data_IF_767959878416
#
_entry.id   IF_767959878416
#
_cell.length_a   1.000
_cell.length_b   1.000
_cell.length_c   1.000
_cell.angle_alpha   90.00
_cell.angle_beta   90.00
_cell.angle_gamma   90.00
#
_symmetry.space_group_name_H-M   'P 1'
#
loop_
_entity.id
_entity.type
_entity.pdbx_description
1 polymer ?
#
# COMPACT_ATOMS: atom_id res chain seq x y z
N UNK A 1 1.53 41.88 23.34
CA UNK A 1 0.39 41.44 22.54
C UNK A 1 1.43 40.91 21.51
N UNK A 2 2.50 41.48 21.05
CA UNK A 2 2.77 41.38 19.68
C UNK A 2 3.86 39.66 19.78
N UNK A 3 4.82 39.74 20.73
CA UNK A 3 5.69 38.54 20.97
C UNK A 3 4.46 37.00 21.20
N UNK A 4 3.16 37.01 22.14
CA UNK A 4 2.10 36.18 21.53
C UNK A 4 1.91 35.63 20.08
N UNK A 5 1.69 36.53 19.19
CA UNK A 5 1.56 36.22 17.98
C UNK A 5 2.18 35.37 17.16
N UNK A 6 3.44 36.09 17.33
CA UNK A 6 5.07 35.64 16.56
C UNK A 6 5.27 34.13 17.19
N UNK A 7 5.05 34.13 18.72
CA UNK A 7 5.19 32.35 19.13
C UNK A 7 3.92 31.58 18.32
N UNK A 8 2.97 31.59 18.43
CA UNK A 8 1.44 31.38 17.84
C UNK A 8 2.44 30.84 16.08
N UNK A 9 2.55 31.88 15.65
CA UNK A 9 2.20 31.81 14.03
C UNK A 9 3.84 30.64 13.80
N UNK A 10 4.98 30.66 14.65
CA UNK A 10 5.65 29.93 14.66
C UNK A 10 5.62 28.51 15.11
N UNK A 11 4.70 28.53 16.26
CA UNK A 11 4.30 27.13 16.16
C UNK A 11 3.35 26.54 15.42
N UNK A 12 2.73 27.19 14.42
CA UNK A 12 1.70 26.66 13.40
C UNK A 12 2.46 26.37 11.87
N UNK A 13 3.25 27.17 12.05
CA UNK A 13 4.60 27.05 10.70
C UNK A 13 5.36 25.66 11.21
N UNK A 14 5.49 25.27 12.24
CA UNK A 14 6.31 24.08 13.03
C UNK A 14 5.40 22.52 12.32
N UNK A 15 3.97 22.89 12.60
CA UNK A 15 3.23 21.96 12.76
C UNK A 15 3.02 21.74 10.59
N UNK A 16 3.05 22.44 10.12
CA UNK A 16 3.02 22.26 8.42
C UNK A 16 4.49 21.67 7.84
N UNK A 17 5.94 21.39 8.81
CA UNK A 17 7.03 20.88 8.05
C UNK A 17 7.05 19.30 8.33
N UNK A 18 6.03 18.89 8.93
CA UNK A 18 6.39 17.01 9.27
C UNK A 18 5.89 16.32 8.83
N UNK A 19 4.55 16.48 7.51
CA UNK A 19 3.98 16.10 6.63
C UNK A 19 4.52 15.43 5.35
N UNK A 20 5.65 15.14 5.05
CA UNK A 20 5.65 14.53 3.85
C UNK A 20 6.68 12.95 3.64
N UNK A 21 5.63 11.92 3.27
CA UNK A 21 6.23 10.53 3.15
C UNK A 21 5.74 10.04 4.53
N UNK A 22 7.15 8.83 4.57
CA UNK A 22 6.96 8.61 5.51
C UNK A 22 7.46 8.93 6.66
N UNK A 23 7.08 9.07 8.02
CA UNK A 23 8.08 9.65 8.94
C UNK A 23 8.89 9.06 9.63
N UNK A 24 9.87 10.12 9.92
CA UNK A 24 11.36 9.96 10.06
C UNK A 24 11.55 9.68 11.62
N UNK A 25 12.47 8.31 11.79
CA UNK A 25 12.91 8.53 13.55
C UNK A 25 11.17 7.60 13.67
N UNK A 26 10.27 6.42 13.17
CA UNK A 26 9.22 5.63 12.77
C UNK A 26 9.82 4.67 13.79
N UNK A 27 9.80 4.15 14.73
CA UNK A 27 9.55 2.75 15.57
C UNK A 27 8.92 1.60 14.99
N UNK A 28 7.41 2.32 14.57
CA UNK A 28 6.41 1.69 14.10
C UNK A 28 6.67 0.08 13.53
N UNK A 29 5.45 -1.07 13.68
CA UNK A 29 5.31 -2.15 12.91
C UNK A 29 4.32 -1.77 12.44
N UNK A 30 4.31 -2.39 10.89
CA UNK A 30 3.09 -2.58 9.92
C UNK A 30 2.93 -4.84 9.99
N UNK A 31 1.52 -4.32 10.16
CA UNK A 31 1.24 -5.76 9.53
C UNK A 31 0.35 -5.89 8.40
N UNK A 32 0.46 -6.67 6.95
CA UNK A 32 -0.86 -6.72 6.17
C UNK A 32 -1.02 -7.76 6.92
N UNK A 33 -2.48 -7.14 6.65
CA UNK A 33 -3.78 -8.05 7.49
C UNK A 33 -4.60 -9.26 6.67
N UNK A 34 -3.69 -9.53 6.02
CA UNK A 34 -4.26 -10.73 4.79
C UNK A 34 -3.50 -11.20 4.23
N UNK A 35 -4.07 -12.55 3.68
CA UNK A 35 -3.27 -13.00 2.48
C UNK A 35 -3.42 -13.74 1.41
N UNK A 36 -3.56 -13.93 0.43
CA UNK A 36 -3.89 -14.17 -1.03
C UNK A 36 -5.55 -15.02 -0.60
N UNK A 37 -6.52 -15.09 -1.02
CA UNK A 37 -7.83 -15.32 -0.64
C UNK A 37 -8.85 -15.69 0.52
N UNK A 38 -7.99 -14.64 1.46
CA UNK A 38 -8.35 -14.45 2.62
C UNK A 38 -9.48 -13.93 3.10
N UNK A 39 -10.44 -14.18 2.63
CA UNK A 39 -11.76 -13.54 2.48
C UNK A 39 -12.79 -13.88 3.73
N UNK A 40 -12.78 -14.73 4.41
CA UNK A 40 -12.99 -15.36 5.93
C UNK A 40 -12.27 -14.91 7.04
N UNK A 41 -10.62 -14.89 6.72
CA UNK A 41 -10.12 -14.47 8.00
C UNK A 41 -9.72 -12.95 7.78
N UNK A 42 -9.83 -11.97 6.72
CA UNK A 42 -9.32 -10.86 6.46
C UNK A 42 -10.88 -10.07 6.48
N UNK A 43 -11.97 -10.64 6.92
CA UNK A 43 -13.44 -9.82 6.99
C UNK A 43 -13.20 -8.86 8.11
N UNK A 44 -13.54 -7.85 8.15
CA UNK A 44 -13.71 -6.43 8.78
C UNK A 44 -13.92 -7.30 10.65
N UNK A 45 -14.91 -7.40 10.82
CA UNK A 45 -14.98 -8.48 12.14
C UNK A 45 -13.85 -9.43 12.97
N UNK A 46 -14.00 -10.07 11.76
CA UNK A 46 -12.40 -11.23 12.08
C UNK A 46 -11.05 -9.91 12.63
N UNK A 47 -10.96 -8.91 11.62
CA UNK A 47 -9.67 -8.13 11.76
C UNK A 47 -9.96 -7.65 13.63
N UNK A 48 -11.14 -7.07 13.40
CA UNK A 48 -11.41 -6.22 14.39
C UNK A 48 -11.49 -6.98 15.25
N UNK A 49 -11.69 -8.31 16.03
CA UNK A 49 -11.79 -9.28 17.22
C UNK A 49 -10.56 -9.46 17.22
N UNK A 50 -9.02 -9.59 16.21
CA UNK A 50 -7.96 -9.42 17.32
C UNK A 50 -7.06 -8.36 17.49
N UNK A 51 -8.17 -7.04 17.70
CA UNK A 51 -7.48 -6.19 18.05
C UNK A 51 -6.65 -5.81 19.54
N UNK A 52 -6.69 -6.85 20.37
CA UNK A 52 -6.07 -7.27 21.65
C UNK A 52 -4.88 -7.91 21.18
N UNK A 53 -4.66 -8.01 20.51
CA UNK A 53 -3.33 -9.17 19.95
C UNK A 53 -2.67 -8.44 19.11
N UNK A 54 -3.06 -6.91 18.49
CA UNK A 54 -2.24 -6.44 17.67
C UNK A 54 -2.24 -5.27 18.76
N UNK A 55 -2.50 -4.99 19.78
CA UNK A 55 -2.28 -3.44 20.59
C UNK A 55 -0.97 -3.85 21.30
N UNK A 56 -0.06 -2.90 21.45
CA UNK A 56 1.23 -2.28 21.53
C UNK A 56 2.34 -3.19 20.76
N UNK A 57 2.15 -3.81 19.99
CA UNK A 57 2.69 -4.75 19.15
C UNK A 57 3.05 -4.24 17.94
N UNK A 58 1.61 -3.93 17.06
CA UNK A 58 1.69 -3.26 15.99
C UNK A 58 0.59 -2.26 16.01
N UNK A 59 1.69 -0.88 14.95
CA UNK A 59 1.22 0.03 15.07
C UNK A 59 0.54 0.79 13.91
N UNK A 60 0.54 -0.38 12.50
CA UNK A 60 -0.51 0.09 11.66
C UNK A 60 -0.98 -1.55 10.77
N UNK A 61 -2.05 -1.77 10.38
CA UNK A 61 -2.76 -2.65 9.65
C UNK A 61 -3.18 -2.19 8.25
N UNK A 62 -2.51 -2.68 7.42
CA UNK A 62 -2.55 -2.65 5.87
C UNK A 62 -3.79 -3.47 5.68
N UNK A 63 -4.99 -3.53 5.19
CA UNK A 63 -6.01 -4.10 5.03
C UNK A 63 -6.75 -4.31 3.53
N UNK A 64 -7.43 -5.58 3.25
CA UNK A 64 -7.53 -5.69 1.67
C UNK A 64 -8.17 -3.91 0.95
N UNK A 65 -7.94 -4.07 -0.17
CA UNK A 65 -9.14 -2.79 -0.97
C UNK A 65 -10.36 -3.06 -0.50
N UNK A 66 -11.05 -2.01 0.14
CA UNK A 66 -12.69 -2.38 0.67
C UNK A 66 -13.27 -1.51 -0.25
N UNK A 67 -13.29 -1.38 -1.18
CA UNK A 67 -14.57 -0.43 -1.85
C UNK A 67 -14.70 -2.05 -3.28
N UNK A 68 -15.95 -1.82 -3.09
CA UNK A 68 -17.16 -2.62 -3.92
C UNK A 68 -16.72 -2.92 -5.24
N UNK A 69 -16.32 -4.39 -5.73
CA UNK A 69 -16.04 -5.18 -7.33
C UNK A 69 -17.26 -5.19 -7.81
N UNK A 70 -17.28 -4.90 -9.10
CA UNK A 70 -18.49 -5.81 -9.72
C UNK A 70 -19.06 -6.74 -9.17
N UNK A 71 -18.19 -7.74 -9.09
CA UNK A 71 -18.47 -9.54 -8.00
C UNK A 71 -18.46 -9.09 -6.59
N UNK A 72 -19.37 -9.57 -6.45
CA UNK A 72 -19.32 -8.92 -4.50
C UNK A 72 -18.78 -10.42 -3.25
N UNK A 73 -18.63 -11.62 -4.08
CA UNK A 73 -17.98 -12.67 -3.66
C UNK A 73 -17.13 -13.33 -3.45
N UNK A 74 -16.20 -13.25 -2.92
CA UNK A 74 -15.10 -14.23 -2.84
C UNK A 74 -13.88 -13.06 -3.75
N UNK A 75 -13.67 -11.91 -3.55
CA UNK A 75 -13.02 -11.36 -4.74
C UNK A 75 -12.08 -10.34 -3.82
N UNK A 76 -10.70 -9.84 -4.31
CA UNK A 76 -9.91 -9.60 -3.53
C UNK A 76 -10.08 -7.83 -3.06
N UNK A 77 -10.41 -7.90 -4.56
CA UNK A 77 -10.67 -5.94 -4.17
C UNK A 77 -9.59 -5.19 -5.63
N UNK A 78 -8.97 -6.41 -6.36
CA UNK A 78 -7.89 -5.61 -7.57
C UNK A 78 -8.83 -5.02 -8.51
N UNK A 79 -10.12 -5.50 -8.97
CA UNK A 79 -10.55 -4.77 -10.07
C UNK A 79 -11.96 -3.81 -9.67
N UNK A 80 -11.54 -2.63 -9.09
CA UNK A 80 -12.40 -1.56 -8.03
C UNK A 80 -13.65 -1.01 -9.18
N UNK A 81 -15.00 -1.64 -8.74
CA UNK A 81 -16.03 -0.63 -9.10
C UNK A 81 -16.58 0.18 -8.67
N UNK A 82 -16.85 0.21 -7.76
CA UNK A 82 -16.91 0.94 -7.16
C UNK A 82 -15.67 2.17 -5.90
N UNK A 83 -15.88 3.03 -6.11
CA UNK A 83 -14.84 3.86 -5.19
C UNK A 83 -15.32 4.82 -3.52
N UNK A 84 -17.33 4.66 -3.93
CA UNK A 84 -17.66 5.35 -2.61
C UNK A 84 -18.43 4.63 -2.07
N UNK A 85 -18.65 2.89 -2.40
CA UNK A 85 -19.41 2.01 -1.69
C UNK A 85 -18.60 0.74 -1.21
N UNK A 86 -18.41 0.52 0.19
CA UNK A 86 -17.33 -0.07 0.64
C UNK A 86 -18.46 -1.47 1.09
N UNK A 87 -19.19 -1.86 0.63
CA UNK A 87 -19.66 -3.06 0.92
C UNK A 87 -19.05 -4.11 -0.04
N UNK A 88 -18.04 -4.75 0.61
CA UNK A 88 -17.40 -5.56 -0.23
C UNK A 88 -17.10 -7.08 0.38
N UNK A 89 -16.45 -7.97 -0.28
CA UNK A 89 -16.09 -9.46 0.05
C UNK A 89 -15.86 -9.78 1.50
N UNK A 90 -15.47 -8.64 2.12
CA UNK A 90 -14.75 -8.15 3.82
C UNK A 90 -15.31 -8.06 4.45
N UNK A 91 -17.57 -7.20 4.07
CA UNK A 91 -18.25 -7.31 4.90
C UNK A 91 -18.99 -5.95 4.34
N UNK A 92 -19.83 -5.25 5.46
CA UNK A 92 -20.15 -3.91 5.02
C UNK A 92 -19.52 -2.69 5.57
N UNK A 93 -19.87 -1.76 4.94
CA UNK A 93 -19.28 -0.36 5.77
C UNK A 93 -19.09 0.20 7.15
N UNK A 94 -19.95 -0.40 7.40
CA UNK A 94 -20.67 -0.35 8.92
C UNK A 94 -19.49 -0.97 9.74
N UNK A 95 -18.97 -2.10 9.26
CA UNK A 95 -18.89 -3.40 10.12
C UNK A 95 -17.23 -2.00 9.55
N UNK A 96 -16.79 -2.13 8.50
CA UNK A 96 -15.24 -1.55 8.29
C UNK A 96 -14.85 -0.38 8.94
N UNK A 97 -16.03 0.78 9.11
CA UNK A 97 -16.27 1.99 10.22
C UNK A 97 -16.06 1.16 11.89
N UNK A 98 -16.25 0.24 11.89
CA UNK A 98 -16.22 -0.17 13.20
C UNK A 98 -14.82 -0.54 13.68
N UNK A 99 -14.11 -1.59 12.67
CA UNK A 99 -12.89 -1.95 12.86
C UNK A 99 -12.01 -0.66 13.04
N UNK A 100 -12.22 0.21 11.75
CA UNK A 100 -11.48 1.55 11.70
C UNK A 100 -11.16 2.22 13.54
N UNK A 101 -12.41 2.65 13.51
CA UNK A 101 -12.73 3.27 14.98
C UNK A 101 -11.77 2.18 16.21
N UNK A 102 -11.84 0.77 16.36
CA UNK A 102 -11.69 0.03 17.17
C UNK A 102 -10.15 0.07 17.17
N UNK A 103 -9.42 -0.23 15.78
CA UNK A 103 -8.12 0.10 15.87
C UNK A 103 -7.49 1.43 16.50
N UNK A 104 -8.11 2.20 15.63
CA UNK A 104 -7.85 3.71 15.84
C UNK A 104 -8.00 4.02 17.99
N UNK A 105 -8.89 3.38 18.53
CA UNK A 105 -9.16 4.24 19.48
C UNK A 105 -7.91 2.74 20.49
N UNK A 106 -7.25 1.44 20.00
CA UNK A 106 -6.34 1.12 20.69
C UNK A 106 -4.74 1.28 20.33
N UNK A 107 -4.62 2.74 19.38
CA UNK A 107 -3.60 3.33 18.61
C UNK A 107 -3.08 2.68 17.76
N UNK A 108 -3.73 1.71 16.95
CA UNK A 108 -3.39 1.28 15.73
C UNK A 108 -4.32 1.99 14.34
N UNK A 109 -3.26 2.46 13.36
CA UNK A 109 -3.42 3.33 12.32
C UNK A 109 -4.25 1.99 11.49
N UNK A 110 -4.75 2.35 10.06
CA UNK A 110 -5.35 1.80 9.71
C UNK A 110 -4.48 2.24 7.87
N UNK A 111 -4.10 1.29 7.35
CA UNK A 111 -3.62 1.99 5.46
C UNK A 111 -4.74 0.95 4.63
N UNK A 112 -5.85 1.73 4.19
CA UNK A 112 -5.93 1.30 2.70
C UNK A 112 -5.41 0.96 1.57
N UNK A 113 -5.72 -0.62 0.84
CA UNK A 113 -5.32 -0.46 -0.22
C UNK A 113 -5.57 0.20 -1.54
N UNK A 114 -5.13 0.79 -2.16
CA UNK A 114 -5.80 2.08 -3.23
C UNK A 114 -5.27 1.36 -4.55
N UNK A 115 -6.45 1.31 -5.57
CA UNK A 115 -6.16 0.70 -6.58
C UNK A 115 -6.71 1.76 -7.19
N UNK A 116 -6.27 2.40 -8.17
CA UNK A 116 -6.27 3.50 -8.63
C UNK A 116 -5.70 3.65 -10.47
N UNK A 117 -4.40 2.76 -10.91
CA UNK A 117 -4.19 2.17 -12.12
C UNK A 117 -4.99 2.47 -13.10
N UNK A 118 -5.99 1.50 -12.74
CA UNK A 118 -7.13 0.97 -13.38
C UNK A 118 -8.27 0.77 -12.73
N UNK A 119 -9.45 1.17 -13.73
CA UNK A 119 -11.02 0.25 -12.81
C UNK A 119 -11.71 0.01 -13.89
N UNK A 120 -12.59 -0.89 -13.18
CA UNK A 120 -13.16 -2.11 -13.87
C UNK A 120 -14.78 -1.39 -14.20
N UNK A 121 -15.60 -1.76 -15.45
CA UNK A 121 -16.38 -0.71 -16.17
C UNK A 121 -17.41 -2.59 -16.53
N UNK A 122 -18.80 -1.78 -16.80
CA UNK A 122 -19.97 -2.42 -16.99
C UNK A 122 -19.41 -2.17 -19.07
N UNK A 123 -19.06 -3.68 -19.62
CA UNK A 123 -18.81 -3.91 -20.71
C UNK A 123 -17.72 -3.20 -20.74
N UNK A 124 -17.51 -2.10 -21.86
CA UNK A 124 -16.13 -2.05 -22.45
C UNK A 124 -15.67 -0.04 -22.15
N UNK A 125 -16.95 0.47 -21.40
CA UNK A 125 -16.59 2.04 -21.78
C UNK A 125 -17.24 2.48 -20.61
N UNK A 126 -18.27 1.75 -19.73
CA UNK A 126 -19.26 2.28 -18.67
C UNK A 126 -18.58 2.13 -16.91
N UNK A 127 -18.41 3.15 -17.08
CA UNK A 127 -17.84 3.27 -15.61
C UNK A 127 -19.35 3.87 -14.61
N UNK A 128 -19.80 3.49 -13.19
CA UNK A 128 -20.49 3.43 -12.21
C UNK A 128 -21.03 5.72 -11.98
N UNK A 129 -21.65 5.97 -11.98
CA UNK A 129 -21.96 7.34 -11.32
C UNK A 129 -21.86 6.97 -10.16
N UNK A 130 -21.00 7.57 -9.19
CA UNK A 130 -21.58 7.40 -7.82
C UNK A 130 -21.68 9.24 -6.66
N UNK A 131 -22.35 9.11 -5.78
CA UNK A 131 -22.50 10.67 -5.83
C UNK A 131 -22.01 10.57 -4.20
N UNK A 132 -20.96 11.70 -3.80
CA UNK A 132 -20.38 11.75 -2.56
C UNK A 132 -20.36 13.11 -2.20
N UNK A 133 -20.86 13.66 -0.90
CA UNK A 133 -21.15 15.24 -0.14
C UNK A 133 -21.95 15.68 -1.33
N UNK A 134 -23.20 15.47 -2.09
CA UNK A 134 -23.58 16.06 -2.63
C UNK A 134 -23.12 16.14 -4.92
N UNK A 135 -21.92 15.89 -4.41
CA UNK A 135 -21.17 15.62 -6.39
C UNK A 135 -21.59 14.05 -7.09
N UNK A 136 -21.69 14.72 -7.71
CA UNK A 136 -21.97 13.02 -8.73
C UNK A 136 -20.35 12.91 -9.09
N UNK A 137 -19.33 12.08 -9.02
CA UNK A 137 -18.69 11.45 -9.46
C UNK A 137 -18.46 10.33 -10.45
N UNK A 138 -18.14 10.60 -11.83
CA UNK A 138 -18.35 9.69 -12.73
C UNK A 138 -16.47 9.52 -14.03
N UNK A 139 -16.44 8.27 -13.88
CA UNK A 139 -14.96 8.62 -15.19
C UNK A 139 -15.90 7.86 -16.12
N UNK A 140 -14.79 8.75 -17.70
CA UNK A 140 -16.01 8.77 -18.76
C UNK A 140 -15.14 8.04 -19.94
N UNK A 141 -15.55 7.47 -20.82
CA UNK A 141 -14.82 6.77 -22.36
C UNK A 141 -12.80 7.23 -21.98
N UNK A 142 -13.26 8.61 -22.30
CA UNK A 142 -11.90 9.92 -22.48
C UNK A 142 -11.67 10.03 -21.64
N UNK A 143 -11.79 9.13 -20.11
CA UNK A 143 -10.48 9.23 -19.24
C UNK A 143 -9.65 7.59 -19.43
N UNK A 144 -9.73 6.69 -20.58
CA UNK A 144 -9.44 5.50 -20.63
C UNK A 144 -8.09 6.04 -21.52
N UNK A 145 -6.66 5.28 -21.14
CA UNK A 145 -5.92 5.46 -21.99
C UNK A 145 -5.86 5.22 -23.30
N UNK A 146 -5.64 5.62 -24.17
CA UNK A 146 -5.52 5.37 -25.51
C UNK A 146 -5.34 4.00 -25.74
N UNK A 147 -3.76 3.50 -25.70
CA UNK A 147 -3.40 2.34 -25.73
C UNK A 147 -3.68 0.88 -24.36
N UNK A 148 -4.54 1.38 -23.71
CA UNK A 148 -5.29 0.47 -22.76
C UNK A 148 -5.68 -0.54 -23.08
N UNK A 149 -5.01 -2.16 -22.35
CA UNK A 149 -5.20 -3.31 -23.02
C UNK A 149 -4.47 -3.46 -24.72
N UNK A 150 -3.05 -3.19 -24.53
CA UNK A 150 -2.52 -3.13 -25.69
C UNK A 150 -2.68 -2.89 -27.20
N UNK A 151 -3.92 -1.74 -27.05
CA UNK A 151 -4.68 -1.34 -27.93
C UNK A 151 -5.94 -1.98 -28.30
N UNK A 152 -6.63 -3.32 -27.74
CA UNK A 152 -7.84 -3.41 -28.00
C UNK A 152 -8.94 -2.69 -27.45
N UNK A 153 -9.22 -1.98 -26.30
CA UNK A 153 -9.63 -0.96 -25.81
C UNK A 153 -10.32 0.22 -27.25
N UNK A 154 -8.89 0.27 -27.82
CA UNK A 154 -9.29 1.20 -28.74
C UNK A 154 -9.56 0.70 -30.20
N UNK A 155 -9.29 -0.21 -29.83
CA UNK A 155 -10.10 -0.96 -31.41
C UNK A 155 -11.52 -1.16 -31.24
N UNK A 156 -11.88 -1.71 -30.17
CA UNK A 156 -13.87 -1.60 -29.82
C UNK A 156 -14.08 -0.16 -29.51
N UNK A 157 -13.50 1.09 -28.65
CA UNK A 157 -14.00 2.30 -29.28
C UNK A 157 -14.27 2.68 -31.03
N UNK A 158 -13.30 2.14 -31.59
CA UNK A 158 -13.39 2.79 -33.05
C UNK A 158 -14.99 1.79 -33.68
N UNK A 159 -15.21 0.81 -33.02
CA UNK A 159 -16.53 -0.20 -33.20
C UNK A 159 -17.62 0.65 -32.87
N UNK A 160 -17.46 0.92 -31.88
CA UNK A 160 -18.40 1.79 -30.93
C UNK A 160 -18.69 3.12 -31.26
N UNK A 161 -17.95 3.72 -32.18
CA UNK A 161 -17.79 5.07 -32.17
C UNK A 161 -17.93 6.23 -30.70
N UNK A 162 -16.89 5.05 -29.77
CA UNK A 162 -16.54 6.14 -28.53
C UNK A 162 -15.40 6.65 -28.58
N UNK A 163 -15.13 7.38 -27.91
CA UNK A 163 -13.80 8.60 -28.17
C UNK A 163 -13.00 8.13 -26.92
N UNK A 164 -11.86 7.20 -26.65
CA UNK A 164 -11.10 7.63 -25.58
C UNK A 164 -10.03 8.94 -25.58
N UNK A 165 -9.19 8.23 -24.36
CA UNK A 165 -8.02 9.96 -24.04
C UNK A 165 -7.31 9.69 -25.12
N UNK A 166 -7.00 10.81 -25.46
CA UNK A 166 -5.32 10.94 -26.82
C UNK A 166 -4.08 10.95 -25.97
N UNK A 167 -4.03 10.33 -24.51
CA UNK A 167 -3.05 9.81 -23.91
C UNK A 167 -2.56 8.76 -24.27
N UNK A 168 -1.53 8.22 -23.98
CA UNK A 168 -0.80 6.74 -23.68
C UNK A 168 -0.49 6.79 -22.39
N UNK A 169 -0.64 5.50 -22.02
CA UNK A 169 -0.24 5.20 -20.41
C UNK A 169 1.12 5.42 -20.24
N UNK A 170 1.02 5.86 -18.89
CA UNK A 170 2.27 6.10 -18.69
C UNK A 170 3.08 4.98 -18.38
N UNK A 171 2.75 3.82 -17.70
CA UNK A 171 3.75 2.37 -17.17
C UNK A 171 2.63 1.53 -17.46
N UNK A 172 3.32 0.53 -16.73
CA UNK A 172 3.05 -0.77 -17.14
C UNK A 172 1.35 -1.56 -17.59
N UNK A 173 0.35 -1.61 -18.27
CA UNK A 173 -0.76 -2.11 -18.83
C UNK A 173 -1.48 -2.85 -17.93
N UNK A 174 -2.69 -2.82 -17.52
CA UNK A 174 -3.48 -4.07 -16.59
C UNK A 174 -4.77 -4.71 -17.75
N UNK A 175 -4.65 -5.53 -18.44
CA UNK A 175 -5.52 -5.39 -19.11
C UNK A 175 -6.62 -6.50 -19.10
N UNK A 176 -6.93 -6.55 -17.73
CA UNK A 176 -8.71 -7.22 -17.27
C UNK A 176 -9.35 -6.02 -16.63
N UNK A 177 -9.13 -4.59 -16.98
CA UNK A 177 -9.66 -3.34 -16.85
C UNK A 177 -9.69 -2.39 -17.48
N UNK A 178 -9.74 -1.22 -17.23
CA UNK A 178 -9.50 0.39 -18.28
C UNK A 178 -8.41 1.13 -17.33
N UNK A 179 -7.41 0.90 -17.84
CA UNK A 179 -6.21 1.90 -17.73
C UNK A 179 -6.25 3.34 -17.63
N UNK A 180 -6.21 3.81 -16.71
CA UNK A 180 -7.14 5.66 -15.97
C UNK A 180 -6.03 6.20 -16.65
N UNK A 181 -6.03 7.31 -17.39
CA UNK A 181 -4.91 8.40 -17.82
C UNK A 181 -5.14 9.58 -16.56
N UNK A 182 -4.27 9.74 -15.55
CA UNK A 182 -4.11 10.14 -14.77
C UNK A 182 -3.53 11.83 -15.19
N UNK A 183 -3.06 12.07 -16.07
CA UNK A 183 -3.26 13.16 -17.24
C UNK A 183 -4.45 14.65 -17.25
N UNK A 184 -5.68 12.84 -17.26
CA UNK A 184 -7.18 13.40 -17.54
C UNK A 184 -7.69 14.37 -15.82
N UNK A 185 -7.91 15.98 -16.03
CA UNK A 185 -8.65 16.68 -15.15
C UNK A 185 -10.06 15.96 -14.17
N UNK A 186 -10.45 14.88 -15.01
CA UNK A 186 -11.61 14.09 -14.45
C UNK A 186 -10.98 13.20 -13.78
N UNK A 187 -10.10 12.35 -14.21
CA UNK A 187 -9.42 11.07 -13.18
C UNK A 187 -8.57 11.76 -11.74
N UNK A 188 -7.99 12.61 -12.39
CA UNK A 188 -7.50 13.57 -11.10
C UNK A 188 -8.35 14.00 -9.38
N UNK A 189 -10.02 14.75 -10.06
CA UNK A 189 -10.87 15.07 -9.07
C UNK A 189 -11.27 13.82 -8.74
N UNK A 190 -11.90 12.69 -9.71
CA UNK A 190 -12.60 11.43 -8.83
C UNK A 190 -11.47 11.31 -8.13
N UNK A 191 -10.26 10.56 -8.30
CA UNK A 191 -9.33 10.01 -7.10
C UNK A 191 -9.02 10.92 -6.11
N UNK A 192 -8.87 12.23 -6.03
CA UNK A 192 -8.66 13.16 -5.18
C UNK A 192 -9.61 12.92 -4.04
N UNK A 193 -11.05 13.08 -4.74
CA UNK A 193 -11.99 13.15 -4.05
C UNK A 193 -12.13 11.64 -3.32
N UNK A 194 -11.89 9.94 -4.26
CA UNK A 194 -12.29 8.79 -3.47
C UNK A 194 -11.29 8.95 -2.26
N UNK A 195 -9.99 9.64 -2.48
CA UNK A 195 -8.90 9.42 -1.52
C UNK A 195 -9.41 10.33 0.24
N UNK A 196 -9.86 11.26 -0.46
CA UNK A 196 -10.47 12.33 0.77
C UNK A 196 -11.38 11.58 1.73
N UNK A 197 -12.29 10.71 0.82
CA UNK A 197 -13.63 9.84 1.43
C UNK A 197 -12.71 8.68 2.12
N UNK A 198 -11.42 8.39 1.53
CA UNK A 198 -10.99 7.08 2.64
C UNK A 198 -10.74 7.71 3.56
N UNK A 199 -9.94 9.12 3.75
CA UNK A 199 -8.94 9.34 5.05
C UNK A 199 -10.17 10.05 6.00
N UNK A 200 -11.09 10.99 5.30
CA UNK A 200 -11.62 11.92 5.88
C UNK A 200 -13.23 11.06 6.79
N UNK A 201 -13.66 10.56 6.25
CA UNK A 201 -14.94 9.74 5.90
C UNK A 201 -14.57 8.12 6.87
N UNK A 202 -13.89 7.38 6.42
CA UNK A 202 -14.10 6.13 6.78
C UNK A 202 -12.69 6.21 7.86
N UNK A 203 -12.22 7.07 7.60
CA UNK A 203 -10.63 7.21 8.82
C UNK A 203 -9.56 6.78 9.10
N UNK A 204 -9.12 6.40 7.42
CA UNK A 204 -8.08 5.35 7.42
C UNK A 204 -6.77 6.59 7.66
N UNK A 205 -5.80 6.11 8.10
CA UNK A 205 -4.40 6.88 8.14
C UNK A 205 -3.30 6.98 7.06
N UNK A 206 -3.30 5.90 6.29
CA UNK A 206 -2.57 5.84 5.47
C UNK A 206 -3.02 5.21 4.06
N UNK A 207 -1.96 5.17 3.46
CA UNK A 207 -2.45 4.70 1.64
C UNK A 207 -1.29 3.67 0.98
N UNK A 208 -1.53 2.48 0.63
CA UNK A 208 -0.70 1.42 -0.21
C UNK A 208 -0.85 1.55 -1.30
N UNK A 209 -0.63 2.21 -2.13
CA UNK A 209 -0.73 2.70 -3.67
C UNK A 209 -0.26 0.94 -4.48
N UNK A 210 -1.37 0.19 -5.16
CA UNK A 210 -1.01 -0.84 -6.31
C UNK A 210 -0.70 -0.64 -7.64
N UNK A 211 -0.05 -1.13 -7.83
CA UNK A 211 0.45 -1.37 -9.07
C UNK A 211 1.05 0.28 -9.87
N UNK A 212 1.80 0.60 -8.84
CA UNK A 212 2.23 2.16 -8.92
C UNK A 212 3.36 1.96 -10.06
N UNK A 213 3.88 1.19 -10.85
CA UNK A 213 4.47 1.37 -12.40
C UNK A 213 3.35 1.58 -13.12
N UNK A 214 1.95 1.52 -13.12
CA UNK A 214 0.97 1.46 -14.27
C UNK A 214 0.67 3.13 -14.54
N UNK A 215 1.32 3.86 -13.99
CA UNK A 215 1.26 5.74 -14.00
C UNK A 215 2.14 6.41 -13.18
N UNK A 216 2.36 7.53 -13.77
CA UNK A 216 3.88 8.31 -13.20
C UNK A 216 3.44 8.61 -12.12
N UNK A 217 4.74 8.66 -11.15
CA UNK A 217 5.05 8.83 -9.39
C UNK A 217 4.83 10.45 -8.78
N UNK A 218 4.58 10.96 -9.75
CA UNK A 218 4.60 12.12 -9.74
C UNK A 218 2.71 12.85 -9.25
N UNK A 219 1.92 11.96 -10.00
CA UNK A 219 0.56 11.60 -9.40
C UNK A 219 0.31 11.42 -8.23
N UNK A 220 1.30 10.40 -7.71
CA UNK A 220 1.03 10.11 -5.94
C UNK A 220 1.35 11.09 -5.38
N UNK A 221 3.14 11.68 -5.42
CA UNK A 221 2.85 12.77 -5.04
C UNK A 221 1.69 13.95 -4.57
N UNK A 222 1.42 14.14 -6.18
CA UNK A 222 0.10 15.07 -6.12
C UNK A 222 -1.44 14.85 -5.10
N UNK A 223 -1.79 13.31 -5.07
CA UNK A 223 -2.89 12.79 -4.57
C UNK A 223 -2.39 12.93 -2.89
N UNK A 224 -1.40 12.94 -2.25
CA UNK A 224 -0.66 12.40 -1.06
C UNK A 224 -0.88 13.89 -0.64
N UNK A 225 0.15 14.82 -1.61
CA UNK A 225 -0.25 16.62 -1.25
C UNK A 225 -1.98 16.66 -0.77
N UNK A 226 -2.70 16.26 -1.70
CA UNK A 226 -4.17 16.90 -1.40
C UNK A 226 -5.01 16.57 -0.88
N UNK A 227 -4.49 15.30 -0.21
CA UNK A 227 -5.13 14.77 1.53
C UNK A 227 -4.59 14.83 2.42
N UNK A 228 -3.03 15.04 2.11
CA UNK A 228 -2.18 15.45 3.90
C UNK A 228 -1.88 14.64 4.52
N UNK A 229 -1.92 13.11 3.58
CA UNK A 229 -1.86 11.84 4.24
C UNK A 229 -0.48 11.63 4.66
N UNK A 230 0.00 11.29 6.19
CA UNK A 230 1.11 10.62 6.19
C UNK A 230 1.78 9.70 6.40
N UNK A 231 0.98 8.51 6.19
CA UNK A 231 1.63 6.99 5.96
C UNK A 231 1.31 6.92 4.47
N UNK A 232 2.11 6.69 3.40
CA UNK A 232 2.15 6.25 2.10
C UNK A 232 3.24 5.34 1.49
N UNK A 233 3.04 3.95 0.94
CA UNK A 233 3.80 3.13 0.35
C UNK A 233 3.55 3.00 -0.70
N UNK A 234 4.00 2.81 -1.72
CA UNK A 234 4.14 2.20 -3.21
C UNK A 234 4.12 0.70 -3.37
N UNK A 235 3.80 0.24 -4.27
CA UNK A 235 4.24 -1.37 -4.51
C UNK A 235 4.53 -0.64 -5.94
N UNK A 236 6.39 -0.79 -5.95
CA UNK A 236 7.07 -0.18 -7.38
C UNK A 236 7.75 -1.68 -7.39
N UNK A 237 7.19 -2.72 -7.83
CA UNK A 237 8.28 -4.10 -8.02
C UNK A 237 9.23 -4.20 -9.33
N UNK A 238 10.26 -3.35 -8.34
CA UNK A 238 11.28 -3.80 -9.42
C UNK A 238 12.67 -3.44 -8.36
N UNK A 239 13.89 -3.49 -8.89
CA UNK A 239 15.19 -2.94 -8.39
C UNK A 239 15.56 -1.89 -7.97
N UNK A 240 16.29 -1.95 -6.92
CA UNK A 240 15.95 -0.84 -5.97
C UNK A 240 16.59 0.78 -6.75
N UNK A 241 17.31 0.51 -7.78
CA UNK A 241 17.52 1.95 -8.43
C UNK A 241 16.45 2.50 -9.07
N UNK A 242 15.21 2.11 -9.68
CA UNK A 242 14.14 2.09 -9.85
C UNK A 242 13.06 2.97 -9.33
N UNK A 243 13.15 1.96 -7.79
CA UNK A 243 12.00 2.21 -6.71
C UNK A 243 12.95 3.59 -6.39
N UNK A 244 14.16 3.63 -5.88
CA UNK A 244 14.64 5.08 -5.62
C UNK A 244 14.50 6.29 -6.40
N UNK A 245 14.66 6.01 -7.91
CA UNK A 245 13.90 6.87 -8.48
C UNK A 245 12.38 6.89 -8.91
N UNK A 246 11.49 6.44 -8.50
CA UNK A 246 10.08 6.21 -8.23
C UNK A 246 9.65 7.10 -7.16
N UNK A 247 10.33 7.18 -5.83
CA UNK A 247 10.36 7.88 -4.86
C UNK A 247 10.73 9.24 -4.85
N UNK A 248 11.77 9.63 -5.57
CA UNK A 248 12.24 10.92 -5.89
C UNK A 248 10.93 11.42 -6.62
N UNK A 249 10.75 11.29 -7.33
CA UNK A 249 9.61 11.59 -8.81
C UNK A 249 8.20 11.91 -7.44
N UNK A 250 7.96 11.38 -6.91
CA UNK A 250 6.76 11.24 -6.19
C UNK A 250 7.26 12.65 -5.43
N UNK A 251 8.48 13.29 -5.17
CA UNK A 251 9.08 14.34 -4.32
C UNK A 251 9.03 13.93 -2.97
N UNK A 252 9.63 12.33 -2.73
CA UNK A 252 9.79 11.61 -1.37
C UNK A 252 8.25 12.26 -0.70
N UNK A 253 7.36 12.08 -1.03
CA UNK A 253 5.64 12.08 -0.58
C UNK A 253 4.95 10.45 -0.15
N UNK A 254 5.85 9.57 -0.41
CA UNK A 254 5.55 8.16 -0.43
C UNK A 254 6.77 7.25 0.09
N UNK A 255 6.94 6.10 0.61
CA UNK A 255 7.98 5.49 0.86
C UNK A 255 7.25 4.20 -0.20
N UNK A 256 8.06 2.86 -0.16
CA UNK A 256 8.02 2.07 -1.75
C UNK A 256 8.31 0.56 -0.72
N UNK A 257 7.76 -0.25 -0.80
CA UNK A 257 7.90 -1.94 -0.39
C UNK A 257 10.04 -2.02 -0.81
N UNK A 258 10.34 -2.32 -0.34
CA UNK A 258 12.09 -3.22 -0.23
C UNK A 258 11.69 -4.31 -1.14
N UNK A 259 11.44 -4.54 -1.99
CA UNK A 259 11.25 -5.93 -2.72
C UNK A 259 13.22 -6.26 -2.87
N UNK A 260 14.16 -5.18 -3.02
CA UNK A 260 15.42 -5.95 -3.01
C UNK A 260 15.35 -6.43 -1.54
N UNK A 261 14.80 -5.87 -0.47
CA UNK A 261 15.42 -6.37 0.75
C UNK A 261 14.68 -8.20 0.98
N UNK A 262 13.35 -8.07 0.42
CA UNK A 262 13.03 -9.47 0.20
C UNK A 262 13.96 -10.85 -0.44
N UNK A 263 14.56 -9.80 -1.91
CA UNK A 263 15.10 -10.55 -2.24
C UNK A 263 16.48 -11.11 -2.09
N UNK A 264 16.89 -10.25 -0.82
CA UNK A 264 18.46 -10.53 -0.72
C UNK A 264 18.25 -11.57 0.53
N UNK A 265 16.98 -11.92 1.10
CA UNK A 265 16.59 -12.85 2.26
C UNK A 265 16.81 -14.43 1.24
N UNK A 266 15.54 -13.70 0.36
CA UNK A 266 15.86 -15.13 -0.35
C UNK A 266 16.40 -16.06 -1.19
N UNK A 267 17.70 -15.40 -1.48
CA UNK A 267 18.67 -15.50 -1.73
C UNK A 267 19.82 -15.98 -1.48
N UNK A 268 19.94 -15.10 0.00
CA UNK A 268 20.77 -15.80 1.04
C UNK A 268 20.63 -17.22 1.48
N UNK A 269 19.13 -17.48 1.73
CA UNK A 269 18.64 -18.58 1.63
C UNK A 269 18.55 -19.83 1.31
N UNK A 270 18.71 -19.87 -0.40
CA UNK A 270 18.91 -20.42 -1.69
C UNK A 270 20.26 -20.92 -1.60
N UNK A 271 21.39 -20.03 -1.52
CA UNK A 271 22.82 -20.13 -1.92
C UNK A 271 23.53 -20.74 -0.82
N UNK A 272 23.00 -20.70 0.20
CA UNK A 272 23.04 -20.64 2.11
C UNK A 272 24.24 -19.52 2.09
N UNK A 273 24.02 -18.72 1.42
CA UNK A 273 25.01 -17.45 1.42
C UNK A 273 24.44 -16.40 2.24
N UNK A 274 24.52 -16.25 3.39
CA UNK A 274 24.33 -14.89 4.57
C UNK A 274 24.68 -13.39 4.19
N UNK A 275 26.10 -13.30 3.51
CA UNK A 275 26.38 -11.97 2.76
C UNK A 275 25.70 -11.21 2.29
N UNK A 276 24.41 -12.34 1.50
CA UNK A 276 23.78 -11.47 0.54
C UNK A 276 22.58 -11.04 1.43
N UNK A 277 22.26 -11.07 2.89
CA UNK A 277 21.77 -10.14 3.46
C UNK A 277 22.16 -8.61 3.43
N UNK A 278 23.64 -8.00 3.31
CA UNK A 278 24.05 -6.84 2.97
C UNK A 278 24.22 -6.58 1.45
N UNK A 279 23.63 -6.89 0.84
CA UNK A 279 23.51 -6.31 -0.49
C UNK A 279 22.21 -5.78 -0.67
N UNK A 280 22.89 -4.35 -1.63
CA UNK A 280 22.01 -2.84 -1.97
C UNK A 280 20.42 -3.28 -1.98
N UNK A 281 19.93 -2.51 -1.08
CA UNK A 281 18.27 -2.60 -0.98
C UNK A 281 18.17 -1.27 -0.61
N UNK A 282 16.70 -0.05 -0.72
CA UNK A 282 16.37 0.82 -0.05
C UNK A 282 16.93 0.83 1.26
N UNK A 283 16.42 -0.19 2.54
CA UNK A 283 17.02 -0.23 4.12
C UNK A 283 18.35 0.36 3.91
N UNK A 284 19.16 -0.58 3.27
CA UNK A 284 20.84 -0.39 3.74
C UNK A 284 21.69 0.75 2.65
N UNK A 285 20.42 1.86 2.09
CA UNK A 285 20.90 2.87 2.01
C UNK A 285 19.91 4.43 2.41
N UNK A 286 21.35 4.76 3.46
CA UNK A 286 21.31 6.05 4.55
C UNK A 286 20.43 7.03 4.28
N UNK A 287 20.35 7.18 2.59
CA UNK A 287 19.31 8.33 2.35
C UNK A 287 17.95 8.23 2.07
N UNK A 288 17.69 6.56 1.83
CA UNK A 288 16.23 6.09 1.29
C UNK A 288 15.97 5.13 2.74
N UNK A 289 16.64 4.74 3.79
CA UNK A 289 16.02 4.18 4.70
C UNK A 289 14.91 3.88 4.98
N UNK A 290 14.56 5.62 5.50
CA UNK A 290 13.52 6.17 5.99
C UNK A 290 12.21 6.05 5.28
N UNK A 291 12.06 5.76 4.00
CA UNK A 291 11.37 5.33 2.84
C UNK A 291 11.27 3.60 2.86
N UNK A 292 11.64 3.04 3.43
CA UNK A 292 12.05 1.29 3.46
C UNK A 292 10.72 0.79 3.72
N UNK A 293 9.73 0.36 3.38
CA UNK A 293 8.70 -0.92 4.59
C UNK A 293 9.35 -1.60 4.04
N UNK A 294 10.09 -2.98 4.90
CA UNK A 294 10.61 -4.23 4.27
C UNK A 294 9.74 -4.83 4.90
N UNK A 295 9.45 -6.08 4.31
CA UNK A 295 8.78 -7.37 4.23
C UNK A 295 9.66 -8.50 4.13
N UNK A 296 8.83 -9.46 4.76
CA UNK A 296 9.45 -11.09 4.44
C UNK A 296 8.54 -11.78 2.89
N UNK A 297 7.62 -11.75 3.22
CA UNK A 297 6.42 -12.60 2.37
C UNK A 297 5.72 -11.22 1.85
N UNK A 298 4.45 -11.56 1.18
CA UNK A 298 2.64 -10.93 0.88
C UNK A 298 2.39 -11.51 0.34
N UNK A 299 1.30 -11.21 -0.06
CA UNK A 299 0.20 -12.14 -0.76
C UNK A 299 0.03 -12.42 -2.08
N UNK A 300 0.70 -11.70 -2.84
CA UNK A 300 1.72 -12.21 -4.17
C UNK A 300 3.11 -13.31 -4.45
N UNK A 301 3.35 -13.33 -3.17
CA UNK A 301 4.99 -13.82 -3.09
C UNK A 301 4.77 -14.91 -2.52
N UNK A 302 3.62 -15.14 -1.66
CA UNK A 302 3.20 -17.07 -0.83
C UNK A 302 2.68 -17.61 -1.95
N UNK A 303 3.52 -18.98 -1.21
CA UNK A 303 2.80 -20.08 -2.14
C UNK A 303 1.22 -20.24 -2.19
N UNK A 304 -0.28 -20.26 -3.20
CA UNK A 304 -1.19 -20.15 -2.89
C UNK A 304 -1.49 -21.70 -2.94
N UNK A 305 -2.46 -21.82 -1.80
CA UNK A 305 -3.25 -23.15 -1.92
C UNK A 305 -3.60 -23.48 -3.33
N UNK A 306 -4.49 -22.90 -4.05
CA UNK A 306 -4.89 -23.38 -5.39
C UNK A 306 -3.72 -23.38 -6.51
N UNK A 307 -2.05 -22.89 -5.83
CA UNK A 307 -1.04 -23.12 -7.11
C UNK A 307 -0.91 -22.37 -8.21
N UNK A 308 -2.12 -21.18 -7.87
CA UNK A 308 -2.19 -20.00 -9.18
C UNK A 308 -0.80 -19.22 -9.61
N UNK A 309 -0.20 -19.51 -8.93
CA UNK A 309 1.22 -18.77 -9.00
C UNK A 309 2.66 -19.70 -8.88
N UNK A 310 2.22 -21.23 -8.75
CA UNK A 310 3.39 -21.66 -8.64
C UNK A 310 4.47 -21.57 -9.43
N UNK A 311 5.89 -21.48 -8.86
CA UNK A 311 7.03 -21.33 -9.60
C UNK A 311 7.33 -19.78 -10.45
N UNK A 312 6.44 -18.82 -9.75
CA UNK A 312 6.28 -17.43 -10.61
C UNK A 312 6.52 -16.75 -9.67
N UNK A 313 6.96 -17.18 -8.12
CA UNK A 313 7.42 -16.30 -7.24
C UNK A 313 8.91 -16.78 -6.17
N UNK A 314 9.26 -15.96 -5.39
CA UNK A 314 10.45 -17.04 -4.26
C UNK A 314 9.86 -16.61 -2.45
N UNK A 315 8.93 -17.74 -2.21
CA UNK A 315 8.47 -17.94 -1.43
C UNK A 315 9.33 -18.02 0.03
N UNK A 316 9.54 -17.90 1.38
CA UNK A 316 10.38 -18.13 2.29
C UNK A 316 10.06 -19.72 2.84
N UNK A 317 11.30 -20.56 2.77
CA UNK A 317 11.08 -21.66 3.00
C UNK A 317 10.21 -21.72 4.55
N UNK A 318 9.48 -22.34 4.99
CA UNK A 318 8.29 -22.27 6.42
C UNK A 318 9.58 -22.40 7.71
N UNK A 319 10.79 -23.15 7.46
CA UNK A 319 11.97 -23.68 8.47
C UNK A 319 12.71 -22.28 8.67
N UNK A 320 12.77 -21.14 7.88
CA UNK A 320 13.03 -20.31 7.83
C UNK A 320 12.38 -18.89 8.02
N UNK A 321 11.08 -18.91 8.66
CA UNK A 321 10.22 -18.07 8.53
C UNK A 321 10.69 -17.14 9.78
N UNK A 322 10.56 -17.82 10.66
CA UNK A 322 11.10 -17.32 12.21
C UNK A 322 12.36 -16.37 11.51
N UNK A 323 13.61 -16.99 11.34
CA UNK A 323 14.59 -16.36 11.31
C UNK A 323 14.35 -14.84 10.63
N UNK A 324 13.93 -14.80 9.00
CA UNK A 324 13.84 -14.11 8.27
C UNK A 324 13.00 -12.98 9.14
N UNK A 325 11.78 -13.41 9.60
CA UNK A 325 11.27 -12.00 10.74
C UNK A 325 11.91 -11.56 11.64
N UNK A 326 13.03 -12.44 11.78
CA UNK A 326 13.73 -11.90 12.90
C UNK A 326 14.97 -10.83 12.74
N UNK A 327 15.13 -10.91 11.48
CA UNK A 327 16.16 -10.18 10.71
C UNK A 327 15.25 -8.96 10.22
N UNK A 328 13.84 -9.15 9.64
CA UNK A 328 13.74 -8.24 9.31
C UNK A 328 12.72 -7.08 10.46
N UNK A 329 12.79 -7.48 12.02
CA UNK A 329 12.05 -6.78 12.99
C UNK A 329 13.80 -6.15 13.41
N UNK A 330 14.92 -7.03 13.79
CA UNK A 330 16.04 -6.20 13.84
C UNK A 330 16.81 -5.42 13.33
N UNK A 331 16.13 -4.97 11.64
CA UNK A 331 17.31 -3.62 10.98
C UNK A 331 16.41 -2.52 10.85
N UNK A 332 16.45 -1.66 10.34
CA UNK A 332 15.96 -0.22 10.06
C UNK A 332 15.22 -0.62 9.08
N UNK A 333 14.05 1.08 8.81
CA UNK A 333 12.88 0.98 7.97
C UNK A 333 11.95 0.45 8.92
N UNK A 334 10.84 0.69 8.32
CA UNK A 334 9.43 -0.26 8.81
C UNK A 334 9.36 -1.62 8.92
N UNK A 335 8.90 -2.37 9.22
CA UNK A 335 9.05 -3.56 8.86
C UNK A 335 7.53 -4.00 8.82
N UNK A 336 7.15 -4.70 7.50
CA UNK A 336 6.15 -5.08 7.47
C UNK A 336 5.50 -6.64 7.86
N UNK A 337 5.02 -6.96 8.79
CA UNK A 337 5.04 -8.13 8.94
C UNK A 337 3.77 -9.11 7.95
N UNK A 338 3.41 -10.29 7.71
CA UNK A 338 2.44 -10.56 6.96
C UNK A 338 1.42 -11.61 7.53
N UNK A 339 0.43 -11.56 7.57
CA UNK A 339 -0.64 -12.17 8.29
C UNK A 339 -0.60 -13.61 8.57
N UNK A 340 -0.11 -14.62 7.48
CA UNK A 340 -0.18 -15.94 8.27
C UNK A 340 1.30 -16.15 8.56
N UNK A 341 2.61 -15.45 8.75
CA UNK A 341 3.68 -15.42 9.83
C UNK A 341 3.52 -15.03 11.54
N UNK A 342 2.12 -13.79 10.88
CA UNK A 342 1.52 -13.23 12.75
C UNK A 342 1.08 -14.59 13.16
N UNK A 343 0.05 -15.40 12.60
CA UNK A 343 -0.28 -16.22 13.04
C UNK A 343 0.01 -17.13 13.45
N UNK A 344 0.99 -17.91 12.93
CA UNK A 344 2.04 -19.27 12.90
C UNK A 344 2.61 -18.57 14.31
N UNK A 345 3.52 -17.51 14.30
CA UNK A 345 4.76 -17.51 15.06
C UNK A 345 4.57 -15.99 16.01
N UNK A 346 3.14 -15.53 16.58
CA UNK A 346 2.44 -14.60 16.85
C UNK A 346 3.63 -14.31 18.55
N UNK A 347 3.83 -15.37 19.51
CA UNK A 347 4.40 -15.51 20.54
C UNK A 347 6.45 -14.62 20.52
N UNK A 348 6.64 -15.49 19.12
CA UNK A 348 8.01 -14.82 18.63
C UNK A 348 8.20 -13.86 18.22
N UNK A 349 7.06 -13.19 17.57
CA UNK A 349 7.03 -12.18 16.75
C UNK A 349 6.78 -10.98 17.96
N UNK A 350 6.32 -11.55 19.01
CA UNK A 350 5.92 -10.51 19.85
C UNK A 350 6.94 -9.98 20.53
N UNK A 351 8.06 -11.40 21.10
CA UNK A 351 9.22 -10.80 21.63
C UNK A 351 9.93 -9.89 20.73
N UNK A 352 10.13 -10.41 19.76
CA UNK A 352 11.35 -9.59 19.02
C UNK A 352 10.77 -8.29 18.77
N UNK A 353 9.48 -7.95 18.65
CA UNK A 353 8.83 -6.64 18.52
C UNK A 353 9.10 -5.37 19.68
N UNK A 354 8.84 -6.56 20.98
CA UNK A 354 9.29 -5.48 22.16
C UNK A 354 10.97 -5.22 22.43
N UNK A 355 12.13 -6.67 22.00
CA UNK A 355 13.12 -6.23 21.83
C UNK A 355 13.60 -5.20 21.22
N UNK A 356 12.78 -4.59 19.65
CA UNK A 356 13.26 -3.59 18.95
C UNK A 356 12.53 -2.78 19.60
N UNK A 357 11.88 -2.31 20.12
CA UNK A 357 10.98 -1.61 20.65
C UNK A 357 12.06 -0.45 21.84
N UNK A 358 12.08 -1.78 22.82
CA UNK A 358 12.97 -1.50 23.78
C UNK A 358 14.43 -0.65 23.36
N UNK A 359 15.29 -1.60 22.32
CA UNK A 359 16.69 -0.89 22.07
C UNK A 359 16.18 0.15 20.93
N UNK A 360 15.05 1.41 20.80
CA UNK A 360 14.34 2.26 20.01
C UNK A 360 15.19 2.11 18.74
N UNK A 361 14.97 0.97 17.88
CA UNK A 361 15.22 0.62 16.84
C UNK A 361 14.32 1.61 15.81
N UNK A 362 14.40 2.47 14.81
CA UNK A 362 14.03 3.44 14.11
C UNK A 362 13.95 3.02 12.69
N UNK A 363 13.15 3.64 11.63
CA UNK A 363 13.44 3.13 10.47
C UNK A 363 14.66 4.19 9.88
N UNK A 364 15.20 5.16 10.80
CA UNK A 364 16.48 5.77 10.12
C UNK A 364 17.53 5.45 10.79
N UNK A 365 17.77 4.18 11.84
CA UNK A 365 18.69 3.54 12.85
C UNK A 365 19.84 3.68 11.76
N UNK A 366 21.05 3.92 12.42
CA UNK A 366 22.15 3.16 11.41
C UNK A 366 22.23 1.41 12.12
N UNK A 367 23.06 1.07 11.16
CA UNK A 367 23.59 -0.50 11.79
C UNK A 367 24.80 -0.83 10.60
N UNK A 368 25.49 -2.07 11.53
CA UNK A 368 26.73 -2.72 10.80
C UNK A 368 26.20 -3.82 10.90
N UNK A 369 26.84 -4.50 10.09
CA UNK A 369 26.99 -5.89 9.26
C UNK A 369 28.49 -6.21 9.47
N UNK A 370 28.68 -7.13 10.38
CA UNK A 370 30.07 -7.64 10.39
C UNK A 370 29.91 -8.84 9.48
N UNK A 371 31.05 -8.63 8.52
CA UNK A 371 31.76 -9.89 7.42
C UNK A 371 32.51 -10.49 7.79
N UNK A 372 32.21 -11.43 8.77
CA UNK A 372 33.28 -12.82 8.50
C UNK A 372 33.60 -13.34 7.56
#
# INVERSE_FOLDING_TARGET
>A
MKKIYLTLIALLAVISASAQGWPANYNGVMLQGFSWNAYEAAQWKALEAQTSEFKGFIDLVWVPQSGKCAETVQVMGYKPYYYFNHNSSFGTEDELRSMIKTFKNNGIGTIADVVINHRNTEGWFTFPAETYQGVTYQMLPTDICKNDDSGKTLTQANKESVSLSNNNDEGDDFGDCRDLDHKSTNVQKVVKAYLKFLKEDLGYEGFRYDMVKGFNASHVGDYNTATGIQYSVGEYWDGVGNIKNWINKTGKKSGAFDFQFHYNMTNAIKNNDWRKLNDASLMSDASYRRYAITFVENHDIQEREDKSNEGSKDPIPTTYIPAANAFLIAMPGTPCIFQPHWKAYEHELKSMIEARKLVGITNTSSYTCWRN
#
